data_IF_963352850294
#
_entry.id   IF_963352850294
#
_cell.length_a   1.000
_cell.length_b   1.000
_cell.length_c   1.000
_cell.angle_alpha   90.00
_cell.angle_beta   90.00
_cell.angle_gamma   90.00
#
_symmetry.space_group_name_H-M   'P 1'
#
loop_
_entity.id
_entity.type
_entity.pdbx_description
1 polymer ?
#
# COMPACT_ATOMS: atom_id res chain seq x y z
N UNK A 1 4.78 19.69 5.47
CA UNK A 1 6.10 19.14 5.25
C UNK A 1 6.12 18.50 4.93
N UNK A 2 7.31 18.73 3.37
CA UNK A 2 7.81 17.08 2.50
C UNK A 2 8.75 16.88 2.69
N UNK A 3 9.50 15.83 2.78
CA UNK A 3 11.21 15.80 2.96
C UNK A 3 11.55 14.69 1.50
N UNK A 4 12.63 14.89 1.26
CA UNK A 4 13.09 13.87 -0.06
C UNK A 4 14.40 13.15 0.60
N UNK A 5 14.42 11.99 0.36
CA UNK A 5 15.75 11.09 0.53
C UNK A 5 16.08 10.44 -0.51
N UNK A 6 17.26 11.11 -0.77
CA UNK A 6 18.00 10.70 -1.80
C UNK A 6 19.18 10.45 -2.24
N UNK A 7 19.94 9.95 -1.26
CA UNK A 7 21.29 9.97 -0.86
C UNK A 7 20.79 8.04 -0.79
N UNK A 8 21.95 7.29 -0.97
CA UNK A 8 21.77 5.96 -1.35
C UNK A 8 22.67 5.56 -0.08
N UNK A 9 22.59 3.85 -0.07
CA UNK A 9 23.65 3.28 0.52
C UNK A 9 23.80 3.73 2.21
N UNK A 10 22.56 3.85 2.97
CA UNK A 10 22.83 4.70 3.90
C UNK A 10 21.22 3.99 4.94
N UNK A 11 21.67 3.95 6.37
CA UNK A 11 20.99 3.66 7.46
C UNK A 11 20.18 5.13 7.76
N UNK A 12 18.87 4.86 7.76
CA UNK A 12 18.49 6.35 9.02
C UNK A 12 17.60 5.55 10.26
N UNK A 13 17.92 5.83 11.69
CA UNK A 13 17.32 5.88 12.34
C UNK A 13 16.12 6.34 13.49
N UNK A 14 15.51 5.82 13.92
CA UNK A 14 15.19 6.63 15.25
C UNK A 14 14.53 8.12 14.64
N UNK A 15 13.79 8.18 13.59
CA UNK A 15 13.49 9.39 13.20
C UNK A 15 11.68 9.03 13.12
N UNK A 16 10.50 11.00 13.34
CA UNK A 16 9.44 10.59 12.84
C UNK A 16 9.47 12.26 11.70
N UNK A 17 9.07 11.68 10.99
CA UNK A 17 8.41 12.57 9.53
C UNK A 17 7.12 12.56 9.37
N UNK A 18 6.94 14.12 10.07
CA UNK A 18 5.36 14.20 9.82
C UNK A 18 4.52 15.38 8.56
N UNK A 19 3.78 15.20 7.73
CA UNK A 19 3.56 15.88 6.82
C UNK A 19 1.64 15.89 7.07
N UNK A 20 0.97 16.48 5.47
CA UNK A 20 -0.72 16.94 6.20
C UNK A 20 -1.17 17.23 4.94
N UNK A 21 -0.20 17.18 3.87
CA UNK A 21 -0.60 17.11 2.23
C UNK A 21 -1.52 16.07 1.89
N UNK A 22 -2.55 16.60 1.00
CA UNK A 22 -3.58 15.86 0.75
C UNK A 22 -3.96 15.98 -0.62
N UNK A 23 -4.82 14.87 -1.50
CA UNK A 23 -5.15 14.77 -2.68
C UNK A 23 -6.03 15.99 -3.32
N UNK A 24 -6.83 16.43 -2.31
CA UNK A 24 -8.07 17.59 -2.46
C UNK A 24 -7.38 18.91 -2.12
N UNK A 25 -6.79 19.19 -1.57
CA UNK A 25 -5.72 20.21 -0.92
C UNK A 25 -5.57 21.23 -2.76
N UNK A 26 -5.56 22.60 -2.78
CA UNK A 26 -5.46 23.26 -3.64
C UNK A 26 -3.76 23.31 -3.53
N UNK A 27 -2.63 23.38 -4.78
CA UNK A 27 -1.42 23.33 -5.05
C UNK A 27 -1.13 24.74 -5.61
N UNK A 28 0.12 25.44 -5.75
CA UNK A 28 0.45 26.98 -5.76
C UNK A 28 0.22 27.07 -6.95
N UNK A 29 0.21 25.92 -8.30
CA UNK A 29 0.27 26.25 -9.77
C UNK A 29 -1.12 26.12 -10.06
N UNK A 30 -2.42 25.96 -9.07
CA UNK A 30 -3.61 26.40 -9.72
C UNK A 30 -4.40 24.92 -10.12
N UNK A 31 -3.62 24.07 -9.84
CA UNK A 31 -4.20 22.56 -9.61
C UNK A 31 -4.19 21.90 -8.22
N UNK A 32 -4.99 20.85 -8.23
CA UNK A 32 -4.88 19.71 -6.83
C UNK A 32 -3.67 19.36 -6.64
N UNK A 33 -3.50 19.12 -5.23
CA UNK A 33 -2.08 18.12 -5.02
C UNK A 33 -2.52 16.81 -6.12
N UNK A 34 -3.46 15.82 -6.09
CA UNK A 34 -3.43 14.75 -6.69
C UNK A 34 -2.74 13.92 -5.26
N UNK A 35 -2.83 12.83 -5.83
CA UNK A 35 -2.52 11.58 -5.19
C UNK A 35 -0.84 11.79 -4.60
N UNK A 36 -0.12 11.82 -5.76
CA UNK A 36 1.52 11.63 -5.68
C UNK A 36 2.12 13.25 -5.90
N UNK A 37 1.83 14.11 -5.07
CA UNK A 37 1.97 15.43 -4.79
C UNK A 37 1.84 15.48 -3.06
N UNK A 38 1.23 14.40 -2.68
CA UNK A 38 0.57 14.48 -1.17
C UNK A 38 1.58 13.97 -0.50
N UNK A 39 3.29 13.41 -0.99
CA UNK A 39 3.41 12.77 0.31
C UNK A 39 4.33 13.55 1.27
N UNK A 40 4.45 12.59 2.53
CA UNK A 40 4.49 13.31 3.47
C UNK A 40 6.33 13.09 3.36
N UNK A 41 6.70 12.16 2.93
CA UNK A 41 8.44 11.50 2.89
C UNK A 41 8.49 10.86 1.35
N UNK A 42 9.10 11.53 0.49
CA UNK A 42 9.64 10.55 -1.13
C UNK A 42 10.88 9.97 -0.71
N UNK A 43 11.22 8.62 -0.67
CA UNK A 43 12.33 8.10 -1.10
C UNK A 43 12.60 7.57 -2.51
N UNK A 44 13.71 8.20 -2.56
CA UNK A 44 14.22 7.79 -3.97
C UNK A 44 15.55 7.58 -4.54
N UNK A 45 16.83 7.47 -3.49
CA UNK A 45 18.25 6.61 -2.85
C UNK A 45 17.36 5.40 -3.20
N UNK A 46 18.33 3.86 -3.52
CA UNK A 46 18.57 2.90 -3.49
C UNK A 46 19.43 2.64 -2.11
N UNK A 47 19.19 1.24 -1.54
CA UNK A 47 19.74 0.71 -0.57
C UNK A 47 19.94 1.36 0.82
N UNK A 48 18.82 1.45 0.81
CA UNK A 48 18.58 2.56 2.41
C UNK A 48 17.82 1.42 3.27
N UNK A 49 17.82 1.63 4.56
CA UNK A 49 17.70 0.71 5.80
C UNK A 49 16.97 1.71 7.03
N UNK A 50 15.87 2.16 6.89
CA UNK A 50 14.92 2.46 7.94
C UNK A 50 14.68 1.51 9.29
N UNK A 51 14.95 2.40 10.91
CA UNK A 51 15.15 1.52 11.95
C UNK A 51 14.71 2.87 12.64
N UNK A 52 13.18 1.71 13.41
CA UNK A 52 12.35 2.27 14.60
C UNK A 52 12.08 3.69 14.36
N UNK A 53 11.77 3.73 12.68
CA UNK A 53 11.47 5.48 12.20
C UNK A 53 9.37 5.73 12.33
N UNK A 54 9.05 6.37 11.90
CA UNK A 54 7.75 7.16 11.92
C UNK A 54 7.57 7.97 10.66
N UNK A 55 6.80 7.26 9.59
CA UNK A 55 6.27 7.91 8.49
C UNK A 55 4.51 8.22 8.66
N UNK A 56 4.28 9.58 8.97
CA UNK A 56 2.96 9.78 9.34
C UNK A 56 2.42 10.72 8.18
N UNK A 57 1.06 10.80 7.36
CA UNK A 57 0.10 11.60 7.05
C UNK A 57 -1.27 12.37 8.16
N UNK A 58 -1.14 13.37 8.49
CA UNK A 58 -1.88 13.51 9.40
C UNK A 58 -3.29 14.59 8.74
N UNK A 59 -3.41 14.39 7.30
CA UNK A 59 -4.30 15.64 6.84
C UNK A 59 -5.58 15.04 7.17
N UNK A 60 -6.12 13.26 7.85
CA UNK A 60 -7.29 12.92 8.31
C UNK A 60 -8.26 11.82 7.72
N UNK A 61 -8.99 11.73 7.67
CA UNK A 61 -10.01 10.74 7.15
C UNK A 61 -9.90 10.26 5.17
N UNK A 62 -9.88 9.74 4.84
CA UNK A 62 -9.93 9.56 3.56
C UNK A 62 -11.48 10.15 2.47
N UNK A 63 -12.36 9.99 2.92
CA UNK A 63 -13.51 10.33 2.41
C UNK A 63 -13.70 11.84 2.58
N UNK A 64 -12.69 12.44 3.59
CA UNK A 64 -12.82 14.07 3.82
C UNK A 64 -11.45 14.67 2.53
N UNK A 65 -10.64 13.88 2.66
CA UNK A 65 -9.50 15.00 2.17
C UNK A 65 -9.05 14.11 0.57
N UNK A 66 -9.13 12.95 0.43
CA UNK A 66 -8.86 11.77 -0.37
C UNK A 66 -7.81 11.59 -0.08
N UNK A 67 -6.73 10.78 -1.00
CA UNK A 67 -5.19 10.06 -1.05
C UNK A 67 -4.30 11.16 -0.33
N UNK A 68 -3.61 10.81 0.54
CA UNK A 68 -2.48 11.35 1.13
C UNK A 68 -1.75 10.66 1.95
N UNK A 69 -0.40 10.24 0.98
CA UNK A 69 0.76 9.29 1.28
C UNK A 69 1.56 9.93 2.71
N UNK A 70 1.82 8.85 3.04
CA UNK A 70 2.54 9.24 4.56
C UNK A 70 4.05 8.80 3.75
N UNK A 71 4.01 8.01 3.07
CA UNK A 71 5.69 7.25 2.63
C UNK A 71 5.52 6.72 1.07
N UNK A 72 6.27 7.34 0.39
CA UNK A 72 6.13 7.18 -1.36
C UNK A 72 8.25 6.88 -1.70
N UNK A 73 8.04 5.22 -2.22
CA UNK A 73 8.92 4.43 -2.06
C UNK A 73 9.21 4.42 -3.47
N UNK A 74 10.26 5.19 -4.30
CA UNK A 74 10.77 5.12 -5.66
C UNK A 74 11.75 4.66 -6.16
N UNK A 75 12.92 4.06 -4.59
CA UNK A 75 14.08 3.62 -4.34
C UNK A 75 14.16 2.19 -4.56
N UNK A 76 15.09 1.67 -5.07
CA UNK A 76 15.08 0.17 -5.14
C UNK A 76 15.84 -0.38 -3.82
N UNK A 77 15.66 -1.65 -3.32
CA UNK A 77 16.42 -2.05 -2.22
C UNK A 77 16.42 -1.64 -1.01
N UNK A 78 14.79 -0.78 -0.42
CA UNK A 78 14.62 -0.25 0.65
C UNK A 78 14.34 -1.35 1.56
N UNK A 79 14.55 -1.20 2.65
CA UNK A 79 14.57 -1.73 3.94
C UNK A 79 13.97 -0.89 5.23
N UNK A 80 12.56 -1.71 5.70
CA UNK A 80 12.13 -1.14 7.05
C UNK A 80 11.73 -1.73 8.34
N UNK A 81 13.08 -2.00 9.05
CA UNK A 81 12.57 -2.78 10.25
C UNK A 81 11.97 -1.86 11.14
N UNK A 82 10.59 -2.34 12.07
CA UNK A 82 10.61 -1.60 13.42
C UNK A 82 9.71 -0.14 12.99
N UNK A 83 8.96 -0.11 12.12
CA UNK A 83 8.89 1.14 11.44
C UNK A 83 7.72 1.39 12.05
N UNK A 84 6.44 2.25 11.43
CA UNK A 84 5.36 2.65 11.83
C UNK A 84 4.80 4.04 10.60
N UNK A 85 4.18 3.05 10.25
CA UNK A 85 3.65 4.10 9.24
C UNK A 85 1.99 4.12 9.15
N UNK A 86 2.03 5.80 9.49
CA UNK A 86 0.26 6.21 9.85
C UNK A 86 -0.02 7.28 8.50
N UNK A 87 -1.36 6.80 8.58
CA UNK A 87 -2.23 7.42 7.04
C UNK A 87 -3.63 7.02 7.29
N UNK A 88 -4.11 7.30 6.34
CA UNK A 88 -5.94 7.11 5.93
C UNK A 88 -5.66 6.51 4.59
N UNK A 89 -6.48 7.18 3.22
CA UNK A 89 -6.41 6.59 2.56
C UNK A 89 -4.87 6.94 1.48
N UNK A 90 -4.72 5.57 0.89
CA UNK A 90 -3.57 6.04 0.15
C UNK A 90 -1.48 5.89 1.00
N UNK A 91 -1.75 5.47 2.19
CA UNK A 91 -0.49 5.75 3.18
C UNK A 91 0.49 5.51 2.64
N UNK A 92 0.79 4.54 2.27
CA UNK A 92 2.00 3.73 1.10
C UNK A 92 2.19 3.77 -0.19
N UNK A 93 2.89 4.27 -0.66
CA UNK A 93 3.00 4.14 -2.37
C UNK A 93 4.28 3.30 -2.51
N UNK A 94 4.37 2.37 -2.92
CA UNK A 94 5.81 1.53 -3.79
C UNK A 94 5.66 1.55 -5.33
N UNK A 95 6.56 2.33 -5.64
CA UNK A 95 6.62 2.52 -7.44
C UNK A 95 7.37 1.28 -8.14
N UNK A 96 6.79 1.11 -8.86
CA UNK A 96 6.44 1.97 -10.57
C UNK A 96 5.35 2.42 -10.18
N UNK A 97 4.90 3.51 -10.82
CA UNK A 97 3.39 4.25 -11.25
C UNK A 97 3.58 3.15 -12.46
N UNK A 98 1.80 2.79 -12.69
CA UNK A 98 1.41 1.76 -14.30
C UNK A 98 2.02 2.71 -15.41
N UNK A 99 2.15 1.99 -16.76
CA UNK A 99 2.47 2.46 -17.63
C UNK A 99 1.24 3.63 -18.08
N UNK A 100 0.43 3.66 -17.99
CA UNK A 100 -0.87 4.51 -18.48
C UNK A 100 -1.56 5.07 -17.34
N UNK A 101 -2.08 6.24 -17.38
CA UNK A 101 -2.79 6.95 -16.42
C UNK A 101 -4.09 6.60 -17.03
N UNK A 102 -5.21 6.57 -16.18
CA UNK A 102 -6.33 6.03 -16.64
C UNK A 102 -7.35 7.43 -16.49
N UNK A 103 -6.69 8.36 -15.72
CA UNK A 103 -7.42 9.89 -15.70
C UNK A 103 -6.29 10.88 -16.12
N UNK A 104 -6.17 11.85 -17.12
CA UNK A 104 -5.58 12.55 -17.62
C UNK A 104 -5.19 13.37 -16.58
N UNK A 105 -3.81 14.11 -15.69
CA UNK A 105 -2.73 13.91 -14.68
C UNK A 105 -3.04 12.92 -13.84
N UNK A 106 -3.81 11.82 -14.00
CA UNK A 106 -3.38 11.08 -12.56
C UNK A 106 -2.39 11.02 -11.88
N UNK A 107 -1.07 11.06 -12.24
CA UNK A 107 -0.13 11.11 -12.14
C UNK A 107 0.85 11.64 -11.52
N UNK A 108 0.15 13.10 -11.40
CA UNK A 108 0.91 14.39 -11.29
C UNK A 108 1.40 14.57 -9.83
N UNK A 109 3.10 14.74 -10.20
CA UNK A 109 3.99 14.44 -9.16
C UNK A 109 5.29 14.46 -9.66
N UNK A 110 6.56 14.15 -8.52
CA UNK A 110 7.96 14.58 -8.92
C UNK A 110 8.59 13.33 -9.63
N UNK A 111 7.99 11.41 -9.62
CA UNK A 111 7.92 11.02 -10.34
C UNK A 111 7.34 10.04 -11.71
N UNK A 112 6.58 11.02 -12.35
CA UNK A 112 5.30 10.90 -13.52
C UNK A 112 6.37 10.38 -14.37
N UNK A 113 7.57 10.52 -14.69
CA UNK A 113 8.15 10.71 -16.07
C UNK A 113 8.85 9.69 -15.38
N UNK A 114 9.57 8.95 -14.21
CA UNK A 114 10.46 8.34 -13.94
C UNK A 114 10.14 7.25 -14.79
N UNK A 115 11.22 6.38 -15.00
CA UNK A 115 11.62 5.12 -15.93
C UNK A 115 10.35 3.75 -15.31
N UNK A 116 9.39 3.01 -15.73
CA UNK A 116 9.16 2.15 -15.26
C UNK A 116 9.77 0.66 -14.62
N UNK A 117 10.72 0.68 -14.18
CA UNK A 117 11.42 -0.98 -13.98
C UNK A 117 11.02 -0.96 -12.19
N UNK A 118 11.11 -2.40 -11.82
CA UNK A 118 10.40 -2.90 -11.15
C UNK A 118 11.26 -2.51 -9.90
N UNK A 119 10.70 -2.18 -8.64
CA UNK A 119 11.38 -2.33 -7.33
C UNK A 119 11.48 -2.61 -6.35
N UNK A 120 12.31 -3.17 -5.46
CA UNK A 120 11.66 -4.18 -4.34
C UNK A 120 12.21 -3.82 -2.98
N UNK A 121 10.96 -4.10 -2.25
CA UNK A 121 11.16 -3.35 -0.58
C UNK A 121 10.83 -4.31 -0.07
N UNK A 122 11.32 -4.15 1.48
CA UNK A 122 11.37 -5.35 2.32
C UNK A 122 10.44 -4.59 3.24
N UNK A 123 9.76 -5.07 4.16
CA UNK A 123 9.16 -4.53 5.76
C UNK A 123 9.20 -5.72 6.84
N UNK A 124 9.95 -5.65 8.45
CA UNK A 124 10.21 -6.68 8.97
C UNK A 124 9.84 -5.78 10.20
N UNK A 125 8.66 -6.63 10.59
CA UNK A 125 7.96 -6.16 12.23
C UNK A 125 7.43 -4.48 12.41
N UNK A 126 6.78 -4.26 10.65
CA UNK A 126 6.38 -2.77 10.53
C UNK A 126 4.83 -2.66 11.02
N UNK A 127 4.65 -1.56 11.32
CA UNK A 127 2.82 -1.41 11.85
C UNK A 127 2.76 -0.08 10.38
N UNK A 128 1.58 -0.93 9.75
CA UNK A 128 0.86 0.01 8.55
C UNK A 128 -0.05 0.54 8.93
N UNK A 129 -0.88 1.27 8.92
CA UNK A 129 -2.05 1.83 9.05
C UNK A 129 -2.66 2.53 7.98
N UNK A 130 -3.96 2.62 8.04
CA UNK A 130 -4.88 3.24 6.51
C UNK A 130 -6.32 2.71 6.93
N UNK A 131 -6.63 3.50 5.71
CA UNK A 131 -8.00 2.83 5.37
C UNK A 131 -8.33 2.20 4.06
N UNK A 132 -8.53 3.40 2.88
CA UNK A 132 -8.84 2.95 1.62
C UNK A 132 -7.12 3.03 0.47
N UNK A 133 -7.45 1.87 0.49
CA UNK A 133 -5.99 1.50 -0.64
C UNK A 133 -4.93 1.98 -0.14
N UNK A 134 -4.60 1.54 1.57
CA UNK A 134 -3.56 2.13 1.84
C UNK A 134 -2.49 1.46 1.95
N UNK A 135 -1.93 0.52 0.92
CA UNK A 135 -0.97 -0.19 0.40
C UNK A 135 -0.84 -0.19 -1.10
N UNK A 136 -0.58 0.60 -1.76
CA UNK A 136 -0.64 0.27 -3.24
C UNK A 136 0.75 0.97 -4.14
N UNK A 137 0.79 0.29 -5.88
CA UNK A 137 1.70 0.64 -6.35
C UNK A 137 1.99 -0.66 -7.06
N UNK A 138 3.39 -0.77 -7.47
CA UNK A 138 3.41 -1.65 -8.63
C UNK A 138 4.95 -3.21 -8.03
N UNK A 139 5.65 -2.63 -7.09
CA UNK A 139 6.58 -2.79 -6.82
C UNK A 139 6.64 -4.32 -6.43
N UNK A 140 7.71 -4.94 -6.31
CA UNK A 140 7.95 -6.76 -5.50
C UNK A 140 8.18 -6.17 -3.99
N UNK A 141 7.51 -6.82 -3.39
CA UNK A 141 7.00 -5.81 -2.00
C UNK A 141 7.26 -6.99 -0.85
N UNK A 142 7.55 -7.09 -0.04
CA UNK A 142 7.93 -8.29 1.34
C UNK A 142 7.73 -7.49 2.42
N UNK A 143 6.41 -8.34 2.90
CA UNK A 143 6.03 -8.10 3.82
C UNK A 143 6.40 -9.22 5.22
N UNK A 144 7.14 -9.18 6.60
CA UNK A 144 7.21 -10.13 7.30
C UNK A 144 7.04 -9.77 8.83
N UNK A 145 6.58 -10.64 8.96
CA UNK A 145 5.94 -9.91 10.34
C UNK A 145 5.14 -8.73 10.69
N UNK A 146 4.48 -8.49 9.80
CA UNK A 146 3.89 -6.88 9.78
C UNK A 146 2.40 -6.84 10.14
N UNK A 147 1.95 -5.52 11.12
CA UNK A 147 0.79 -5.32 11.47
C UNK A 147 0.37 -4.52 10.23
N UNK A 148 -1.17 -5.01 9.63
CA UNK A 148 -1.63 -3.60 8.74
C UNK A 148 -2.88 -3.55 9.51
N UNK A 149 -3.56 -2.48 9.72
CA UNK A 149 -4.04 -1.57 11.11
C UNK A 149 -5.07 -0.98 9.97
N UNK A 150 -6.30 -1.50 10.16
CA UNK A 150 -7.81 -0.97 9.03
C UNK A 150 -7.98 0.69 10.01
N UNK A 151 -7.90 1.27 10.04
CA UNK A 151 -8.51 2.26 11.01
C UNK A 151 -9.85 3.42 10.15
N UNK A 152 -10.12 2.97 8.76
CA UNK A 152 -11.10 3.25 8.39
C UNK A 152 -11.51 2.03 7.51
N UNK A 153 -13.10 1.71 7.40
CA UNK A 153 -13.36 1.17 6.27
C UNK A 153 -12.80 1.56 5.06
N UNK A 154 -12.46 -0.19 4.13
CA UNK A 154 -11.50 0.05 3.04
C UNK A 154 -11.05 -1.16 2.22
N UNK A 155 -9.86 -0.88 2.14
CA UNK A 155 -8.88 -1.93 1.32
C UNK A 155 -7.74 -1.81 1.88
N UNK A 156 -6.87 -3.18 1.79
CA UNK A 156 -5.49 -3.24 2.39
C UNK A 156 -4.44 -2.81 1.17
N UNK A 157 -4.71 -3.41 0.27
CA UNK A 157 -3.82 -3.50 -0.87
C UNK A 157 -4.54 -3.04 -1.57
N UNK A 158 -3.83 -2.43 -2.84
CA UNK A 158 -4.26 -2.00 -4.43
C UNK A 158 -2.84 -2.05 -5.13
N UNK A 159 -2.66 -3.34 -5.52
CA UNK A 159 -1.55 -3.52 -6.31
C UNK A 159 -1.85 -2.75 -7.88
N UNK A 160 -0.63 -2.65 -8.61
CA UNK A 160 -0.59 -2.36 -9.79
C UNK A 160 0.71 -2.83 -10.54
N UNK A 161 0.73 -4.33 -10.07
CA UNK A 161 2.41 -5.19 -10.35
C UNK A 161 1.98 -5.05 -12.16
N UNK A 162 3.19 -4.75 -12.93
CA UNK A 162 3.41 -5.12 -14.20
C UNK A 162 2.96 -6.45 -14.51
N UNK A 163 2.11 -6.67 -15.45
CA UNK A 163 1.61 -8.23 -16.26
C UNK A 163 3.32 -8.91 -16.48
N UNK A 164 4.55 -8.37 -16.82
CA UNK A 164 5.74 -9.26 -16.83
C UNK A 164 6.96 -9.42 -15.64
N UNK A 165 5.98 -8.57 -14.46
CA UNK A 165 6.56 -8.87 -13.01
C UNK A 165 5.82 -10.37 -11.89
N UNK A 166 6.68 -11.10 -11.98
CA UNK A 166 6.28 -12.03 -11.31
C UNK A 166 5.69 -12.26 -10.33
N UNK A 167 6.28 -11.17 -9.37
CA UNK A 167 6.11 -10.95 -7.94
C UNK A 167 5.83 -9.98 -7.65
N UNK A 168 4.77 -9.45 -6.91
CA UNK A 168 3.46 -8.18 -6.50
C UNK A 168 3.94 -8.02 -5.01
N UNK A 169 2.85 -7.96 -3.96
CA UNK A 169 3.07 -8.10 -2.88
C UNK A 169 2.59 -9.57 -2.00
N UNK A 170 3.64 -9.59 -1.32
CA UNK A 170 3.66 -10.65 -0.13
C UNK A 170 3.86 -10.61 1.07
N UNK A 171 3.18 -11.21 1.79
CA UNK A 171 2.82 -11.29 3.54
C UNK A 171 3.08 -12.35 3.73
N UNK A 172 3.87 -12.46 4.94
CA UNK A 172 4.01 -13.59 5.87
C UNK A 172 4.33 -13.44 7.01
N UNK A 173 2.97 -14.51 7.69
CA UNK A 173 3.15 -14.14 9.11
C UNK A 173 2.67 -12.74 9.74
N UNK A 174 1.96 -11.94 8.81
CA UNK A 174 1.44 -10.87 9.32
C UNK A 174 -0.11 -11.05 9.36
N UNK A 175 -0.56 -9.56 10.34
CA UNK A 175 -1.66 -9.63 11.23
C UNK A 175 -2.60 -8.44 9.99
N UNK A 176 -3.94 -8.92 10.10
CA UNK A 176 -4.83 -7.85 9.55
C UNK A 176 -5.63 -7.73 10.95
N UNK A 177 -5.33 -6.24 11.14
CA UNK A 177 -5.93 -5.67 12.58
C UNK A 177 -7.14 -4.48 12.56
N UNK A 178 -7.79 -4.18 12.74
CA UNK A 178 -8.22 -2.72 12.83
C UNK A 178 -8.39 -2.04 14.62
N UNK A 179 -9.31 -0.38 14.06
CA UNK A 179 -9.29 0.27 15.52
C UNK A 179 -10.94 -0.84 15.90
N UNK A 180 -11.15 -0.33 17.40
CA UNK A 180 -12.81 -1.22 17.68
C UNK A 180 -14.12 -0.64 17.27
N UNK A 181 -13.85 0.20 16.45
CA UNK A 181 -15.33 0.92 16.07
C UNK A 181 -15.04 0.45 14.18
N UNK A 182 -14.31 -0.12 13.55
CA UNK A 182 -14.45 -0.81 12.53
C UNK A 182 -15.37 -2.46 12.42
N UNK A 183 -16.62 -1.71 11.56
CA UNK A 183 -17.54 -2.81 11.52
C UNK A 183 -16.95 -4.34 11.30
N UNK A 184 -17.20 -5.55 11.63
CA UNK A 184 -17.14 -6.58 11.76
C UNK A 184 -17.56 -7.33 9.75
N UNK A 185 -16.76 -7.32 8.75
CA UNK A 185 -16.82 -8.04 7.32
C UNK A 185 -16.37 -6.39 6.52
N UNK A 186 -16.31 -5.33 6.82
CA UNK A 186 -16.39 -4.30 6.34
C UNK A 186 -15.02 -3.62 5.65
N UNK A 187 -13.71 -4.76 5.90
CA UNK A 187 -12.68 -4.42 5.14
C UNK A 187 -12.09 -5.42 4.33
N UNK A 188 -11.52 -4.86 3.31
CA UNK A 188 -11.03 -5.66 2.37
C UNK A 188 -9.71 -5.97 2.21
N UNK A 189 -9.32 -7.47 1.77
CA UNK A 189 -7.86 -8.03 1.82
C UNK A 189 -7.17 -6.73 0.46
N UNK A 190 -7.51 -6.99 -0.48
CA UNK A 190 -7.15 -6.20 -1.57
C UNK A 190 -8.38 -5.85 -2.77
N UNK A 191 -8.17 -4.97 -3.52
CA UNK A 191 -8.84 -4.90 -4.98
C UNK A 191 -7.39 -4.18 -6.00
N UNK A 192 -7.84 -4.49 -7.47
CA UNK A 192 -6.33 -4.88 -8.43
C UNK A 192 -6.64 -3.49 -8.81
N UNK A 193 -5.63 -2.33 -8.20
CA UNK A 193 -5.52 -1.13 -8.77
C UNK A 193 -5.62 -1.07 -10.63
N UNK A 194 -4.64 -2.40 -11.01
CA UNK A 194 -4.39 -2.64 -12.48
C UNK A 194 -4.18 -4.34 -12.76
N UNK A 195 -5.13 -4.73 -13.56
CA UNK A 195 -5.60 -6.09 -13.89
C UNK A 195 -4.77 -7.19 -13.70
N UNK A 196 -3.66 -6.28 -13.84
CA UNK A 196 -2.43 -7.95 -13.27
C UNK A 196 -1.68 -7.70 -11.77
N UNK A 197 -2.50 -6.86 -11.04
CA UNK A 197 -2.56 -7.04 -9.75
C UNK A 197 -1.98 -8.02 -9.00
N UNK A 198 -1.09 -8.36 -8.61
CA UNK A 198 -0.43 -9.39 -7.79
C UNK A 198 -0.44 -9.42 -6.33
N UNK A 199 -1.24 -10.38 -5.41
CA UNK A 199 -1.27 -10.37 -3.74
C UNK A 199 -0.80 -11.18 -3.27
N UNK A 200 0.43 -11.75 -2.24
CA UNK A 200 0.07 -13.51 -1.96
C UNK A 200 0.23 -13.25 -0.35
N UNK A 201 -0.66 -13.95 0.67
CA UNK A 201 -0.73 -14.44 1.59
C UNK A 201 -0.01 -15.63 2.27
N UNK A 202 1.10 -15.81 3.26
CA UNK A 202 1.18 -16.46 3.82
C UNK A 202 1.22 -16.88 5.39
N UNK A 203 0.61 -17.69 6.08
CA UNK A 203 0.49 -18.09 7.06
C UNK A 203 0.02 -16.14 8.21
N UNK A 204 -0.94 -15.73 7.63
CA UNK A 204 -1.60 -14.40 7.67
C UNK A 204 -2.87 -14.96 8.78
N UNK A 205 -2.94 -13.68 10.01
CA UNK A 205 -4.40 -13.48 11.30
C UNK A 205 -5.08 -12.55 10.25
N UNK A 206 -5.99 -12.60 10.03
CA UNK A 206 -7.49 -12.09 9.50
C UNK A 206 -8.18 -11.70 10.34
N UNK A 207 -8.00 -10.74 10.91
CA UNK A 207 -9.15 -10.12 12.18
C UNK A 207 -11.05 -10.46 11.28
N UNK A 208 -11.71 -10.05 12.49
CA UNK A 208 -13.26 -10.29 12.11
C UNK A 208 -13.47 -9.00 11.18
N UNK A 209 -13.10 -7.80 11.18
CA UNK A 209 -13.29 -6.97 10.37
C UNK A 209 -12.77 -7.07 8.43
N UNK A 210 -12.47 -8.12 8.66
CA UNK A 210 -12.17 -8.83 6.99
C UNK A 210 -13.38 -9.41 6.52
N UNK A 211 -14.02 -8.68 5.00
CA UNK A 211 -15.24 -9.00 4.50
C UNK A 211 -15.27 -10.46 4.43
N UNK A 212 -16.20 -11.79 4.16
CA UNK A 212 -16.20 -13.16 4.08
C UNK A 212 -15.60 -12.72 2.59
N UNK A 213 -15.88 -12.28 1.41
CA UNK A 213 -15.30 -12.53 0.40
C UNK A 213 -13.61 -12.28 0.14
N UNK A 214 -13.40 -11.27 1.37
CA UNK A 214 -11.95 -10.78 1.24
C UNK A 214 -11.31 -10.14 0.31
N UNK A 215 -11.68 -9.96 -0.68
CA UNK A 215 -11.27 -9.86 -2.08
C UNK A 215 -12.25 -9.26 -2.89
N UNK A 216 -11.79 -7.91 -3.98
CA UNK A 216 -12.98 -7.43 -4.71
C UNK A 216 -12.13 -7.14 -5.70
N UNK A 217 -13.17 -7.23 -7.26
CA UNK A 217 -12.43 -6.79 -8.44
C UNK A 217 -11.98 -5.96 -8.92
N UNK A 218 -12.86 -4.64 -8.09
CA UNK A 218 -13.36 -2.95 -8.10
C UNK A 218 -14.05 -2.93 -9.33
N UNK A 219 -15.02 -3.39 -9.79
CA UNK A 219 -15.75 -3.81 -10.69
C UNK A 219 -15.00 -3.97 -12.13
N UNK A 220 -13.75 -4.82 -11.87
CA UNK A 220 -13.07 -4.71 -13.37
C UNK A 220 -13.12 -6.92 -13.60
N UNK A 221 -14.61 -7.11 -14.06
CA UNK A 221 -14.14 -9.00 -14.36
C UNK A 221 -13.21 -9.11 -15.01
N UNK A 222 -12.39 -8.51 -16.39
CA UNK A 222 -11.80 -8.95 -16.70
C UNK A 222 -10.28 -9.03 -16.08
N UNK A 223 -10.16 -8.42 -14.89
CA UNK A 223 -9.29 -9.33 -14.17
C UNK A 223 -9.06 -10.60 -13.19
N UNK A 224 -9.87 -11.20 -13.43
CA UNK A 224 -10.31 -12.71 -12.82
C UNK A 224 -9.42 -13.44 -13.59
N UNK A 225 -9.06 -13.30 -14.74
CA UNK A 225 -8.21 -14.35 -15.84
C UNK A 225 -6.28 -13.62 -15.92
N UNK A 226 -6.36 -12.81 -14.86
CA UNK A 226 -5.06 -11.38 -15.19
C UNK A 226 -4.08 -11.55 -13.54
N UNK A 227 -5.53 -11.56 -12.41
CA UNK A 227 -4.54 -11.05 -10.98
C UNK A 227 -3.93 -11.85 -10.85
N UNK A 228 -3.26 -12.29 -9.63
CA UNK A 228 -2.40 -13.34 -9.03
C UNK A 228 -3.00 -13.28 -7.44
N UNK A 229 -4.09 -13.30 -7.20
CA UNK A 229 -4.33 -13.36 -5.49
C UNK A 229 -4.25 -14.56 -5.33
N UNK A 230 -3.60 -15.15 -4.14
CA UNK A 230 -3.18 -16.50 -3.53
C UNK A 230 -3.29 -16.32 -1.87
N UNK A 231 -4.44 -17.37 -1.15
CA UNK A 231 -4.28 -16.73 0.36
C UNK A 231 -4.30 -18.75 0.45
N UNK A 232 -2.59 -18.15 1.66
CA UNK A 232 -2.05 -19.64 1.99
C UNK A 232 -2.16 -19.64 3.32
N UNK A 233 -2.56 -20.87 3.65
CA UNK A 233 -2.82 -20.84 5.50
C UNK A 233 -2.82 -19.82 6.39
N UNK A 234 -3.74 -18.85 5.37
CA UNK A 234 -4.66 -17.83 6.63
C UNK A 234 -5.69 -18.25 7.43
N UNK A 235 -5.66 -17.82 8.67
CA UNK A 235 -6.34 -18.36 9.99
C UNK A 235 -7.19 -16.72 10.55
N UNK A 236 -7.95 -17.31 11.44
CA UNK A 236 -8.81 -16.11 12.58
C UNK A 236 -10.09 -16.02 11.92
N UNK A 237 -10.77 -14.68 12.66
CA UNK A 237 -12.00 -14.87 12.37
C UNK A 237 -12.54 -14.17 11.06
N UNK A 238 -11.25 -13.64 10.64
CA UNK A 238 -11.83 -13.26 8.67
C UNK A 238 -11.57 -13.94 8.07
N UNK A 239 -10.76 -15.43 8.38
CA UNK A 239 -10.39 -16.46 7.77
C UNK A 239 -11.83 -17.02 7.00
N UNK A 240 -11.43 -17.17 5.63
CA UNK A 240 -12.98 -18.20 5.07
C UNK A 240 -12.61 -18.90 3.86
N UNK A 241 -13.60 -19.62 3.65
CA UNK A 241 -13.68 -20.66 2.92
C UNK A 241 -14.11 -20.28 1.44
N UNK A 242 -15.21 -19.47 1.71
CA UNK A 242 -15.58 -18.87 0.16
C UNK A 242 -15.78 -17.55 -0.09
N UNK A 243 -13.66 -17.20 -0.74
CA UNK A 243 -13.34 -16.19 -1.78
C UNK A 243 -13.97 -16.45 -2.94
N UNK A 244 -13.52 -15.54 -3.89
CA UNK A 244 -14.29 -15.10 -4.94
C UNK A 244 -13.16 -15.97 -5.94
N UNK A 245 -13.65 -16.65 -7.00
CA UNK A 245 -13.10 -17.89 -7.60
C UNK A 245 -12.01 -17.57 -8.39
N UNK A 246 -11.93 -16.01 -8.40
CA UNK A 246 -10.26 -15.80 -9.01
C UNK A 246 -9.11 -16.00 -7.93
N UNK A 247 -9.51 -16.15 -6.54
CA UNK A 247 -8.65 -16.11 -5.72
C UNK A 247 -8.08 -17.73 -5.49
N UNK A 248 -6.70 -17.72 -5.65
CA UNK A 248 -6.28 -19.10 -5.57
C UNK A 248 -6.41 -19.29 -3.94
N UNK A 249 -7.07 -20.32 -3.65
CA UNK A 249 -6.77 -20.80 -1.78
C UNK A 249 -6.01 -22.02 -2.07
N UNK A 250 -4.75 -21.83 -0.78
CA UNK A 250 -3.79 -22.45 -0.69
C UNK A 250 -3.51 -23.51 1.09
N UNK A 251 -4.03 -24.76 0.85
CA UNK A 251 -4.21 -25.28 2.23
C UNK A 251 -2.76 -25.76 2.54
#
# INVERSE_FOLDING_TARGET
MQYHISDSNQTIENQTYSGAHYGKEDHADGQKYGTFRSYTVLVDGDNITFRNCTFENNSGPGKEVGQAIALYIDGNHIHLENCTLRGHQDTLFLAPLPEKEIIPGGFLGPKQFTPRYNRTVYFKNCVIEGGVDFIFGGATAYFEDCEFKSVEEGYVFAPSTPENIPIGFVATNCRFTANDNIPEGSCYIARPWRIHGKVHLKNCYLGSHIHPMGWDDWGKPESHDTVSFVEQGSFGPGASTTRPAYVQQVN
#
